data_IF_323971855690
#
_entry.id   IF_323971855690
#
_cell.length_a   1.000
_cell.length_b   1.000
_cell.length_c   1.000
_cell.angle_alpha   90.00
_cell.angle_beta   90.00
_cell.angle_gamma   90.00
#
_symmetry.space_group_name_H-M   'P 1'
#
loop_
_entity.id
_entity.type
_entity.pdbx_description
1 polymer ?
#
# COMPACT_ATOMS: atom_id res chain seq x y z
N UNK A 1 -22.12 -15.73 7.76
CA UNK A 1 -22.41 -15.90 6.74
C UNK A 1 -20.92 -16.70 6.00
N UNK A 2 -20.24 -17.38 5.92
CA UNK A 2 -19.03 -17.80 5.97
C UNK A 2 -17.96 -17.46 4.51
N UNK A 3 -17.23 -16.32 3.77
CA UNK A 3 -17.03 -16.77 2.63
C UNK A 3 -16.26 -17.75 2.29
N UNK A 4 -16.06 -18.47 1.22
CA UNK A 4 -15.26 -19.96 1.34
C UNK A 4 -13.90 -19.12 0.65
N UNK A 5 -13.05 -19.80 1.65
CA UNK A 5 -11.36 -19.64 1.61
C UNK A 5 -10.67 -20.04 0.15
N UNK A 6 -11.50 -19.99 -0.95
CA UNK A 6 -11.01 -19.86 -2.58
C UNK A 6 -10.60 -18.39 -2.78
N UNK A 7 -10.90 -17.04 -2.28
CA UNK A 7 -10.89 -16.50 -3.06
C UNK A 7 -9.56 -15.68 -2.94
N UNK A 8 -8.78 -15.98 -1.93
CA UNK A 8 -7.37 -15.37 -1.56
C UNK A 8 -6.15 -16.44 -2.70
N UNK A 9 -5.21 -15.77 -3.22
CA UNK A 9 -4.54 -16.34 -4.15
C UNK A 9 -3.76 -17.27 -3.31
N UNK A 10 -3.55 -18.70 -3.44
CA UNK A 10 -3.08 -19.53 -2.88
C UNK A 10 -1.41 -19.22 -3.05
N UNK A 11 -1.04 -19.58 -2.09
CA UNK A 11 0.90 -19.97 -1.33
C UNK A 11 1.59 -20.57 -3.11
N UNK A 12 0.38 -21.62 -3.53
CA UNK A 12 0.46 -22.24 -4.79
C UNK A 12 0.19 -21.54 -6.09
N UNK A 13 -0.08 -20.73 -6.23
CA UNK A 13 -0.65 -19.20 -7.00
C UNK A 13 0.23 -18.49 -7.38
N UNK A 14 1.03 -18.21 -6.33
CA UNK A 14 1.92 -17.13 -5.86
C UNK A 14 3.25 -17.77 -6.16
N UNK A 15 3.86 -18.95 -6.15
CA UNK A 15 4.82 -19.83 -6.47
C UNK A 15 4.59 -20.09 -8.17
N UNK A 16 3.73 -20.12 -8.60
CA UNK A 16 3.62 -20.44 -10.15
C UNK A 16 3.52 -18.84 -10.80
N UNK A 17 3.37 -17.75 -10.21
CA UNK A 17 3.46 -16.29 -10.67
C UNK A 17 5.28 -16.04 -10.48
N UNK A 18 5.63 -16.57 -9.64
CA UNK A 18 7.39 -16.24 -9.17
C UNK A 18 7.70 -17.18 -10.77
N UNK A 19 7.37 -18.16 -10.85
CA UNK A 19 8.44 -19.17 -11.77
C UNK A 19 7.58 -18.52 -13.56
N UNK A 20 6.93 -17.87 -13.80
CA UNK A 20 6.07 -17.59 -14.96
C UNK A 20 6.84 -15.83 -15.12
N UNK A 21 7.04 -14.78 -14.06
CA UNK A 21 7.14 -13.64 -14.13
C UNK A 21 8.43 -13.16 -13.94
N UNK A 22 9.42 -14.33 -13.17
CA UNK A 22 10.43 -14.24 -12.89
C UNK A 22 10.76 -13.49 -11.11
N UNK A 23 12.03 -12.58 -11.41
CA UNK A 23 12.81 -12.88 -9.92
C UNK A 23 11.94 -10.87 -9.33
N UNK A 24 11.25 -10.16 -10.44
CA UNK A 24 10.76 -9.12 -10.16
C UNK A 24 9.24 -8.94 -9.76
N UNK A 25 8.63 -9.82 -9.14
CA UNK A 25 7.53 -10.26 -9.03
C UNK A 25 7.10 -9.08 -7.52
N UNK A 26 6.26 -8.14 -8.12
CA UNK A 26 5.81 -7.62 -6.54
C UNK A 26 4.08 -7.90 -6.71
N UNK A 27 4.07 -8.39 -5.28
CA UNK A 27 2.67 -9.01 -5.22
C UNK A 27 1.58 -7.82 -4.69
N UNK A 28 0.31 -7.37 -4.98
CA UNK A 28 -0.41 -6.75 -4.81
C UNK A 28 -1.19 -7.48 -3.46
N UNK A 29 -1.23 -6.88 -2.44
CA UNK A 29 -1.95 -7.87 -1.28
C UNK A 29 -3.24 -6.76 -1.23
N UNK A 30 -4.41 -7.34 -1.39
CA UNK A 30 -5.88 -7.20 -1.28
C UNK A 30 -6.31 -7.46 0.50
N UNK A 31 -6.87 -6.34 1.01
CA UNK A 31 -7.16 -6.99 2.34
C UNK A 31 -8.68 -6.90 2.39
N UNK A 32 -9.17 -8.96 2.46
CA UNK A 32 -10.53 -8.89 2.59
C UNK A 32 -10.92 -9.50 4.20
N UNK A 33 -11.92 -9.29 4.97
CA UNK A 33 -12.59 -9.86 5.60
C UNK A 33 -12.14 -11.34 5.71
N UNK A 34 -11.84 -12.26 6.76
CA UNK A 34 -11.75 -12.11 7.74
C UNK A 34 -10.25 -11.65 8.39
N UNK A 35 -9.88 -10.41 7.57
CA UNK A 35 -8.44 -9.82 7.92
C UNK A 35 -7.24 -10.70 7.02
N UNK A 36 -6.27 -10.42 6.50
CA UNK A 36 -5.26 -11.31 5.70
C UNK A 36 -4.62 -11.56 7.00
N UNK A 37 -4.49 -12.09 7.57
CA UNK A 37 -3.58 -12.32 9.04
C UNK A 37 -2.28 -12.36 8.69
N UNK A 38 -1.38 -11.25 9.64
CA UNK A 38 -0.55 -11.15 10.01
C UNK A 38 0.61 -11.83 8.71
N UNK A 39 0.68 -13.36 9.15
CA UNK A 39 0.82 -14.42 8.40
C UNK A 39 1.06 -14.42 6.92
N UNK A 40 -0.13 -13.90 6.14
CA UNK A 40 -0.46 -13.79 4.82
C UNK A 40 1.03 -12.43 4.51
N UNK A 41 1.50 -11.59 4.99
CA UNK A 41 2.36 -10.71 5.34
C UNK A 41 3.65 -11.16 5.26
N UNK A 42 3.89 -11.81 6.28
CA UNK A 42 5.26 -12.52 6.92
C UNK A 42 5.65 -13.76 5.47
N UNK A 43 3.92 -14.46 4.96
CA UNK A 43 4.62 -15.62 4.41
C UNK A 43 5.25 -15.31 2.57
N UNK A 44 4.73 -13.73 2.37
CA UNK A 44 5.19 -13.15 1.03
C UNK A 44 6.54 -13.08 0.93
N UNK A 45 6.84 -12.71 2.18
CA UNK A 45 8.46 -12.36 1.88
C UNK A 45 9.27 -14.22 1.72
N UNK A 46 8.89 -15.21 2.40
CA UNK A 46 9.18 -16.31 1.97
C UNK A 46 9.05 -17.01 0.45
N UNK A 47 8.08 -16.29 -0.49
CA UNK A 47 8.05 -16.37 -1.88
C UNK A 47 9.23 -16.29 -2.87
N UNK A 48 10.13 -14.85 -1.88
CA UNK A 48 10.98 -14.45 -2.93
C UNK A 48 10.47 -12.81 -3.46
N UNK A 49 9.80 -12.30 -3.37
CA UNK A 49 8.91 -11.56 -3.99
C UNK A 49 10.24 -10.53 -4.20
N UNK A 50 10.21 -9.59 -4.89
CA UNK A 50 11.02 -8.30 -5.08
C UNK A 50 10.28 -6.80 -4.23
N UNK A 51 9.00 -6.91 -3.75
CA UNK A 51 8.59 -5.89 -3.14
C UNK A 51 6.85 -6.08 -2.72
N UNK A 52 6.29 -5.84 -2.04
CA UNK A 52 4.59 -5.69 -1.73
C UNK A 52 3.93 -4.30 -1.73
N UNK A 53 2.76 -4.35 -2.23
CA UNK A 53 1.89 -3.14 -2.86
C UNK A 53 0.77 -3.48 -1.80
N UNK A 54 0.77 -2.66 -0.62
CA UNK A 54 -0.44 -2.66 -0.04
C UNK A 54 -1.76 -1.88 -0.90
N UNK A 55 -2.75 -2.40 -0.95
CA UNK A 55 -3.66 -2.06 -2.63
C UNK A 55 -5.40 -2.73 -1.56
N UNK A 56 -6.21 -1.51 -2.11
CA UNK A 56 -7.73 -2.43 -2.06
C UNK A 56 -8.33 -2.32 -3.21
N UNK A 57 -7.70 -1.91 -4.07
CA UNK A 57 -8.29 -1.33 -5.92
C UNK A 57 -8.64 -0.26 -5.76
N UNK A 58 -8.42 0.78 -5.17
CA UNK A 58 -9.00 1.82 -4.79
C UNK A 58 -10.82 1.50 -4.19
N UNK A 59 -10.80 0.78 -3.79
CA UNK A 59 -11.95 0.46 -2.70
C UNK A 59 -13.47 -0.01 -3.42
N UNK A 60 -13.05 -0.52 -4.63
CA UNK A 60 -13.22 -1.30 -6.26
C UNK A 60 -13.96 -2.96 -6.07
N UNK A 61 -13.31 -3.62 -5.41
CA UNK A 61 -13.32 -5.14 -4.96
C UNK A 61 -14.10 -5.87 -4.26
N UNK A 62 -14.04 -5.19 -2.92
CA UNK A 62 -14.86 -5.63 -1.92
C UNK A 62 -14.69 -4.94 -0.85
N UNK A 63 -16.21 -4.05 -0.52
CA UNK A 63 -16.87 -3.26 0.37
C UNK A 63 -16.44 -3.81 1.55
N UNK A 64 -16.24 -2.55 2.52
CA UNK A 64 -15.63 -2.48 3.82
C UNK A 64 -14.45 -3.25 4.61
N UNK A 65 -13.98 -3.36 3.25
CA UNK A 65 -12.72 -3.08 3.42
C UNK A 65 -11.91 -2.10 4.33
N UNK A 66 -10.56 -2.12 5.23
CA UNK A 66 -9.86 -2.01 5.63
C UNK A 66 -9.52 -0.34 4.39
N UNK A 67 -9.33 0.87 4.79
CA UNK A 67 -8.42 1.85 3.83
C UNK A 67 -7.21 1.50 3.94
N UNK A 68 -6.44 1.04 3.13
CA UNK A 68 -4.81 0.93 3.25
C UNK A 68 -3.78 1.20 3.77
N UNK A 69 -4.11 2.93 4.13
CA UNK A 69 -3.16 3.65 5.21
C UNK A 69 -3.92 2.89 6.43
N UNK A 70 -4.82 2.63 7.00
CA UNK A 70 -4.83 2.09 8.10
C UNK A 70 -4.04 0.54 8.65
N UNK A 71 -4.05 -0.19 7.60
CA UNK A 71 -3.30 -1.14 7.61
C UNK A 71 -1.49 -1.49 7.62
N UNK A 72 -1.52 -0.19 7.16
CA UNK A 72 0.43 -0.21 6.12
C UNK A 72 1.05 -0.16 7.45
N UNK A 73 0.95 0.08 8.40
CA UNK A 73 1.98 -0.36 10.07
C UNK A 73 2.12 -1.43 10.15
N UNK A 74 0.87 -2.77 10.22
CA UNK A 74 0.93 -4.10 10.21
C UNK A 74 1.65 -4.95 9.29
N UNK A 75 1.47 -4.17 8.23
CA UNK A 75 2.29 -4.83 6.75
C UNK A 75 4.09 -4.28 7.56
N UNK A 76 3.98 -3.05 7.30
CA UNK A 76 5.96 -2.73 7.38
C UNK A 76 6.33 -3.45 8.50
N UNK A 77 5.44 -3.52 9.23
CA UNK A 77 6.39 -4.79 10.64
C UNK A 77 6.50 -6.06 10.47
N UNK A 78 5.32 -6.46 9.59
CA UNK A 78 5.34 -8.16 9.54
C UNK A 78 6.28 -8.38 8.12
N UNK A 79 6.81 -7.45 7.63
CA UNK A 79 7.87 -7.22 6.86
C UNK A 79 9.17 -7.35 6.93
N UNK A 80 9.59 -6.71 7.86
CA UNK A 80 10.41 -6.51 8.65
C UNK A 80 11.43 -5.70 7.73
N UNK A 81 11.70 -4.67 7.09
CA UNK A 81 12.17 -4.71 6.22
C UNK A 81 13.12 -5.11 5.03
N UNK A 82 12.27 -6.58 4.69
CA UNK A 82 13.14 -7.45 3.83
C UNK A 82 12.68 -7.24 2.64
N UNK A 83 12.02 -6.39 2.23
CA UNK A 83 11.58 -6.03 0.65
C UNK A 83 11.00 -4.68 1.21
N UNK A 84 10.57 -3.63 0.21
CA UNK A 84 10.35 -2.89 0.00
C UNK A 84 8.67 -2.98 -0.12
N UNK A 85 7.96 -1.79 0.39
CA UNK A 85 6.49 -2.05 0.77
C UNK A 85 6.06 -0.64 0.29
N UNK A 86 5.26 -0.74 -0.91
CA UNK A 86 4.52 0.04 -1.18
C UNK A 86 3.50 0.30 -1.23
N UNK A 87 2.05 1.54 -1.22
CA UNK A 87 0.94 1.72 -0.67
C UNK A 87 0.01 2.68 -1.99
N UNK A 88 -0.49 1.94 -2.68
CA UNK A 88 -1.82 2.19 -3.11
C UNK A 88 -3.19 2.75 -2.42
N UNK A 89 -4.07 3.23 -2.43
CA UNK A 89 -5.28 4.08 -1.90
C UNK A 89 -5.57 5.33 -2.04
N UNK A 90 -6.32 5.10 -3.57
CA UNK A 90 -6.42 6.43 -4.30
C UNK A 90 -5.79 7.55 -4.87
N UNK A 91 -4.22 7.06 -5.00
CA UNK A 91 -3.43 7.86 -6.03
C UNK A 91 -3.54 7.53 -7.32
N UNK A 92 -3.60 6.47 -8.04
CA UNK A 92 -4.05 6.53 -9.08
C UNK A 92 -4.82 6.91 -9.91
N UNK A 93 -6.07 7.22 -9.73
CA UNK A 93 -7.24 8.05 -10.36
C UNK A 93 -7.03 9.28 -10.78
N UNK A 94 -6.44 10.26 -10.02
CA UNK A 94 -6.28 11.54 -10.44
C UNK A 94 -4.98 11.70 -11.85
N UNK A 95 -4.49 10.76 -12.04
CA UNK A 95 -3.55 10.82 -13.57
C UNK A 95 -4.64 10.56 -14.38
N UNK A 96 -5.45 9.50 -14.43
CA UNK A 96 -6.74 9.38 -15.61
C UNK A 96 -7.31 10.44 -15.15
N UNK A 97 -7.93 11.45 -13.98
CA UNK A 97 -8.71 12.75 -14.65
C UNK A 97 -8.27 13.56 -15.21
N UNK A 98 -7.14 13.86 -14.70
CA UNK A 98 -5.79 14.70 -15.54
C UNK A 98 -5.65 14.44 -17.11
N UNK A 99 -5.31 12.99 -17.62
CA UNK A 99 -5.36 12.42 -18.67
C UNK A 99 -6.82 13.18 -19.76
N UNK A 100 -7.91 12.73 -18.83
CA UNK A 100 -9.43 13.28 -19.24
C UNK A 100 -9.13 14.71 -19.92
N UNK A 101 -8.68 15.55 -18.61
CA UNK A 101 -9.05 16.86 -19.00
C UNK A 101 -8.26 17.56 -19.61
N UNK A 102 -7.07 17.23 -20.06
CA UNK A 102 -5.70 17.71 -20.80
C UNK A 102 -4.91 17.21 -21.42
N UNK A 103 -5.50 15.71 -21.79
CA UNK A 103 -4.46 14.89 -22.11
C UNK A 103 -2.90 14.48 -21.32
N UNK A 104 -2.07 14.82 -22.04
CA UNK A 104 -0.43 14.62 -21.60
C UNK A 104 -0.40 15.68 -20.74
N UNK A 105 -0.67 16.95 -21.06
CA UNK A 105 -0.71 18.38 -20.14
C UNK A 105 -1.21 18.15 -18.71
N UNK A 106 -2.49 16.99 -18.87
CA UNK A 106 -2.78 17.40 -17.20
C UNK A 106 -2.63 16.19 -16.46
N UNK A 107 -1.99 14.99 -17.34
CA UNK A 107 -0.91 14.00 -16.63
C UNK A 107 0.05 14.54 -15.80
N UNK A 108 0.77 15.66 -16.61
CA UNK A 108 2.24 16.07 -16.05
C UNK A 108 1.55 17.59 -14.95
N UNK A 109 0.61 17.78 -14.96
CA UNK A 109 0.06 18.72 -14.34
C UNK A 109 0.06 18.09 -12.87
N UNK A 110 -0.84 16.81 -12.46
CA UNK A 110 -1.38 15.83 -11.69
C UNK A 110 0.05 15.51 -10.90
N UNK A 111 0.93 14.79 -11.59
CA UNK A 111 1.96 14.48 -10.76
C UNK A 111 3.12 15.57 -10.36
N UNK A 112 3.20 16.89 -10.92
CA UNK A 112 3.55 18.06 -10.36
C UNK A 112 3.06 18.85 -9.62
N UNK A 113 2.43 18.36 -9.41
CA UNK A 113 1.18 19.44 -8.10
C UNK A 113 1.39 18.24 -6.91
N UNK A 114 0.80 17.25 -7.26
CA UNK A 114 1.71 16.12 -6.08
C UNK A 114 2.94 16.10 -5.24
N UNK A 115 3.91 16.24 -6.32
CA UNK A 115 5.13 16.19 -5.85
C UNK A 115 5.87 17.52 -5.01
N UNK A 116 5.15 18.69 -5.63
CA UNK A 116 5.07 19.90 -5.34
C UNK A 116 4.34 20.25 -3.60
N UNK A 117 3.02 19.47 -3.63
CA UNK A 117 2.88 19.68 -2.72
C UNK A 117 3.01 18.48 -1.62
N UNK A 118 3.64 17.15 -1.84
CA UNK A 118 4.69 16.75 -0.95
C UNK A 118 6.11 17.40 -0.39
N UNK A 119 6.68 17.41 -1.66
CA UNK A 119 7.83 18.60 -0.51
C UNK A 119 7.51 19.52 -0.11
N UNK A 120 6.35 20.71 0.04
CA UNK A 120 6.05 20.82 0.81
C UNK A 120 5.73 20.81 1.94
N UNK A 121 4.86 19.64 2.48
CA UNK A 121 4.51 18.72 3.52
C UNK A 121 6.00 18.67 3.80
N UNK A 122 6.67 18.11 3.38
CA UNK A 122 7.74 17.35 3.84
C UNK A 122 8.70 18.85 4.87
N UNK A 123 9.59 19.59 3.77
CA UNK A 123 9.70 20.84 4.36
C UNK A 123 9.04 21.74 5.54
N UNK A 124 7.39 21.44 5.98
CA UNK A 124 6.69 22.12 6.86
C UNK A 124 6.97 21.19 8.27
N UNK A 125 7.08 19.62 7.74
CA UNK A 125 7.38 18.81 8.93
C UNK A 125 8.82 19.04 9.43
N UNK A 126 9.58 20.00 8.91
CA UNK A 126 11.28 20.14 9.08
C UNK A 126 12.15 18.74 8.96
N UNK A 127 11.45 18.45 7.54
CA UNK A 127 12.54 17.03 7.06
C UNK A 127 13.18 17.50 6.27
N UNK A 128 14.84 17.84 5.79
CA UNK A 128 15.50 18.19 4.52
C UNK A 128 15.40 17.31 3.60
N UNK A 129 14.93 15.98 3.65
CA UNK A 129 14.31 15.00 2.69
C UNK A 129 13.31 14.01 3.19
N UNK A 130 13.04 13.00 2.56
CA UNK A 130 12.61 12.04 2.49
C UNK A 130 12.86 11.03 3.38
N UNK A 131 14.36 10.49 3.66
CA UNK A 131 15.13 9.37 4.54
C UNK A 131 14.88 10.69 5.65
N UNK A 132 14.46 11.72 6.51
CA UNK A 132 14.01 12.52 7.42
C UNK A 132 12.83 12.17 7.87
N UNK A 133 11.42 11.75 7.04
CA UNK A 133 10.66 11.15 7.48
C UNK A 133 10.54 9.71 8.37
N UNK A 134 9.69 10.44 9.65
CA UNK A 134 9.93 9.32 10.89
C UNK A 134 8.59 9.12 10.88
N UNK A 135 8.21 7.82 11.85
CA UNK A 135 6.75 7.61 12.69
C UNK A 135 6.18 8.94 13.52
N UNK A 136 6.98 9.41 14.26
CA UNK A 136 7.18 10.45 15.10
C UNK A 136 6.45 11.95 14.35
N UNK A 137 6.64 11.85 12.88
CA UNK A 137 6.30 13.04 12.25
C UNK A 137 4.22 12.97 12.44
N UNK A 138 3.97 11.85 12.31
CA UNK A 138 2.47 11.54 12.13
C UNK A 138 1.89 10.81 13.47
N UNK A 139 0.04 11.36 13.86
CA UNK A 139 -0.86 10.54 14.50
C UNK A 139 -1.46 10.33 14.63
N UNK A 140 -2.09 8.78 14.50
CA UNK A 140 -3.02 8.56 14.27
C UNK A 140 -4.65 8.43 15.36
N UNK A 141 -5.47 8.00 15.08
CA UNK A 141 -6.63 7.43 15.82
C UNK A 141 -6.03 6.41 16.70
N UNK A 142 -5.20 5.67 15.96
CA UNK A 142 -4.62 3.90 16.74
C UNK A 142 -3.90 4.85 17.83
N UNK A 143 -3.03 5.18 17.71
CA UNK A 143 -2.22 6.30 18.89
C UNK A 143 -2.80 7.02 19.99
N UNK A 144 -4.35 7.82 19.99
CA UNK A 144 -5.01 8.28 20.80
C UNK A 144 -5.77 7.29 22.01
N UNK A 145 -5.90 5.66 21.51
CA UNK A 145 -6.55 4.99 21.96
C UNK A 145 -5.62 4.52 23.26
N UNK A 146 -4.41 4.20 22.99
CA UNK A 146 -3.35 4.30 23.83
C UNK A 146 -3.06 4.61 24.52
N UNK A 147 -3.53 6.40 24.49
CA UNK A 147 -3.07 7.23 25.35
C UNK A 147 -4.10 7.44 26.77
N UNK A 148 -5.34 6.82 26.58
CA UNK A 148 -6.16 7.19 27.22
C UNK A 148 -6.82 5.40 28.44
N UNK A 149 -5.45 4.58 28.24
CA UNK A 149 -5.54 3.78 29.13
C UNK A 149 -3.90 4.13 30.02
#
# INVERSE_FOLDING_TARGET
>A
MAYPEDYAVNIHQRLLFRDLLGPGLILLLDFSPPYPSLESARNVVEVGVAGIVVSNHGGRQLDYTPTTISVLEEVVDAVGGKVPVLLDGGVGRPVIHGLAANGECGVRQVIEMRKDEFELTVALCGCPGVMDITRSHVRTECDKLHSML
#
